data_IF_965671782412
#
_entry.id   IF_965671782412
#
_cell.length_a   1.000
_cell.length_b   1.000
_cell.length_c   1.000
_cell.angle_alpha   90.00
_cell.angle_beta   90.00
_cell.angle_gamma   90.00
#
_symmetry.space_group_name_H-M   'P 1'
#
loop_
_entity.id
_entity.type
_entity.pdbx_description
1 polymer ?
#
# COMPACT_ATOMS: atom_id res chain seq x y z
N UNK A 1 1.12 0.87 -24.53
CA UNK A 1 1.26 0.34 -23.28
C UNK A 1 0.41 0.52 -22.08
N UNK A 2 0.42 0.24 -21.20
CA UNK A 2 0.11 0.30 -20.10
C UNK A 2 0.63 1.30 -19.05
N UNK A 3 -0.40 2.50 -18.68
CA UNK A 3 0.45 3.47 -17.83
C UNK A 3 -0.19 3.56 -16.99
N UNK A 4 -1.65 2.54 -16.62
CA UNK A 4 -2.11 2.23 -15.08
C UNK A 4 -1.78 1.26 -14.12
N UNK A 5 -1.81 2.23 -13.04
CA UNK A 5 -0.98 1.20 -11.70
C UNK A 5 -1.59 1.78 -10.50
N UNK A 6 -1.35 0.91 -9.30
CA UNK A 6 -2.07 1.20 -7.89
C UNK A 6 -1.23 1.65 -7.81
N UNK A 7 -1.21 2.81 -6.96
CA UNK A 7 -0.17 3.86 -6.08
C UNK A 7 -0.59 3.73 -4.80
N UNK A 8 0.29 3.88 -3.60
CA UNK A 8 0.17 3.48 -2.37
C UNK A 8 0.88 4.98 -1.82
N UNK A 9 0.97 4.76 -0.91
CA UNK A 9 0.83 6.02 0.64
C UNK A 9 1.34 5.19 1.84
N UNK A 10 1.93 3.93 1.87
CA UNK A 10 2.11 2.90 2.86
C UNK A 10 3.52 3.58 3.48
N UNK A 11 4.20 3.97 2.77
CA UNK A 11 5.84 4.08 3.85
C UNK A 11 5.30 5.83 4.20
N UNK A 12 4.52 7.03 4.06
CA UNK A 12 4.56 7.97 4.26
C UNK A 12 3.49 7.87 5.43
N UNK A 13 2.23 6.73 5.35
CA UNK A 13 1.87 6.78 6.93
C UNK A 13 2.67 6.15 7.67
N UNK A 14 3.41 5.22 7.66
CA UNK A 14 4.20 4.04 8.08
C UNK A 14 4.99 5.22 9.21
N UNK A 15 5.27 6.17 7.87
CA UNK A 15 6.24 7.27 8.78
C UNK A 15 5.49 8.09 9.78
N UNK A 16 4.57 8.21 9.25
CA UNK A 16 3.18 9.25 10.39
C UNK A 16 3.07 8.47 11.77
N UNK A 17 2.93 6.68 11.77
CA UNK A 17 2.77 6.18 12.76
C UNK A 17 3.95 5.53 13.34
N UNK A 18 4.63 6.29 14.12
CA UNK A 18 5.75 6.32 14.64
C UNK A 18 6.92 5.57 14.21
N UNK A 19 7.05 6.02 12.58
CA UNK A 19 7.70 5.42 12.19
C UNK A 19 8.03 3.98 11.85
N UNK A 20 6.80 3.18 12.05
CA UNK A 20 6.65 1.95 11.77
C UNK A 20 7.63 1.15 11.05
N UNK A 21 8.27 0.02 11.00
CA UNK A 21 8.92 -0.06 9.97
C UNK A 21 7.91 -1.18 8.90
N UNK A 22 8.42 -1.24 8.20
CA UNK A 22 8.05 -2.75 6.66
C UNK A 22 8.05 -4.47 7.91
N UNK A 23 8.76 -4.32 8.81
CA UNK A 23 8.78 -5.40 9.10
C UNK A 23 7.58 -5.28 10.40
N UNK A 24 7.32 -4.29 10.85
CA UNK A 24 5.71 -3.82 12.08
C UNK A 24 5.10 -4.39 11.23
N UNK A 25 5.16 -3.50 10.10
CA UNK A 25 3.62 -3.21 9.52
C UNK A 25 3.22 -4.73 8.82
N UNK A 26 4.16 -5.56 8.38
CA UNK A 26 4.00 -7.37 7.74
C UNK A 26 3.40 -7.99 8.93
N UNK A 27 4.00 -7.56 10.27
CA UNK A 27 3.60 -8.43 11.52
C UNK A 27 2.18 -8.17 11.39
N UNK A 28 1.64 -6.89 11.54
CA UNK A 28 0.73 -6.51 12.15
C UNK A 28 -0.72 -6.82 10.83
N UNK A 29 -0.33 -7.08 9.88
CA UNK A 29 -1.53 -7.60 8.59
C UNK A 29 -1.06 -9.04 8.61
N UNK A 30 -0.10 -9.65 8.85
CA UNK A 30 0.13 -11.48 8.72
C UNK A 30 0.64 -11.67 7.51
N UNK A 31 1.34 -10.99 6.67
CA UNK A 31 2.08 -11.10 5.60
C UNK A 31 3.92 -10.78 5.81
N UNK A 32 4.67 -11.34 4.90
CA UNK A 32 6.55 -11.24 4.79
C UNK A 32 6.46 -10.00 4.69
N UNK A 33 7.52 -9.42 5.43
CA UNK A 33 8.20 -8.19 4.82
C UNK A 33 8.32 -7.91 3.36
N UNK A 34 8.94 -9.31 2.68
CA UNK A 34 9.03 -9.34 1.13
C UNK A 34 7.79 -8.50 0.53
N UNK A 35 6.62 -9.16 1.32
CA UNK A 35 5.50 -8.49 0.57
C UNK A 35 5.09 -7.22 0.84
N UNK A 36 5.06 -6.99 2.06
CA UNK A 36 5.32 -5.09 1.93
C UNK A 36 6.61 -4.44 1.08
N UNK A 37 7.78 -5.01 0.86
CA UNK A 37 8.18 -4.18 -0.01
C UNK A 37 7.91 -3.93 -1.02
N UNK A 38 7.83 -5.40 -1.71
CA UNK A 38 6.88 -5.33 -2.84
C UNK A 38 5.51 -4.72 -3.10
N UNK A 39 4.59 -4.76 -2.00
CA UNK A 39 3.65 -3.66 -2.34
C UNK A 39 4.08 -2.31 -2.44
N UNK A 40 4.94 -1.71 -1.64
CA UNK A 40 5.18 -0.53 -1.70
C UNK A 40 6.08 0.24 -2.34
N UNK A 41 6.91 -0.58 -3.29
CA UNK A 41 7.23 -0.60 -4.84
C UNK A 41 6.39 -0.54 -6.11
N UNK A 42 5.21 -0.89 -5.55
CA UNK A 42 4.70 -1.18 -6.76
C UNK A 42 4.57 -2.46 -7.83
N UNK A 43 5.55 -3.48 -7.02
CA UNK A 43 5.59 -4.76 -8.16
C UNK A 43 4.38 -5.51 -7.91
N UNK A 44 3.54 -5.49 -6.77
CA UNK A 44 3.13 -6.33 -6.43
C UNK A 44 1.15 -5.66 -5.84
N UNK A 45 0.43 -6.00 -6.43
CA UNK A 45 -0.35 -5.48 -5.74
C UNK A 45 -1.51 -6.10 -4.97
N UNK A 46 -1.85 -5.64 -3.89
CA UNK A 46 -2.44 -6.78 -2.70
C UNK A 46 -3.99 -7.05 -2.89
N UNK A 47 -4.17 -8.54 -2.60
CA UNK A 47 -5.41 -8.65 -2.70
C UNK A 47 -6.34 -7.69 -1.89
N UNK A 48 -7.79 -7.76 -2.03
CA UNK A 48 -8.58 -6.68 -1.72
C UNK A 48 -8.64 -6.89 -0.06
N UNK A 49 -8.63 -8.00 0.33
CA UNK A 49 -8.49 -8.37 2.03
C UNK A 49 -7.42 -7.42 3.04
N UNK A 50 -6.14 -7.52 1.83
CA UNK A 50 -5.06 -7.24 2.49
C UNK A 50 -5.09 -5.81 2.45
N UNK A 51 -5.41 -5.07 1.82
CA UNK A 51 -5.38 -3.53 1.20
C UNK A 51 -6.33 -3.16 2.53
N UNK A 52 -7.82 -3.72 2.83
CA UNK A 52 -8.32 -3.52 3.48
C UNK A 52 -7.45 -3.50 5.06
N UNK A 53 -6.77 -4.60 5.56
CA UNK A 53 -6.35 -4.78 6.27
C UNK A 53 -4.92 -3.96 6.91
N UNK A 54 -4.32 -3.48 5.78
CA UNK A 54 -3.40 -2.07 5.79
C UNK A 54 -4.02 -1.20 5.88
N UNK A 55 -5.15 -0.50 5.69
CA UNK A 55 -5.98 0.42 6.35
C UNK A 55 -6.62 0.54 7.58
N UNK A 56 -6.62 -0.65 7.73
CA UNK A 56 -7.02 -0.65 9.27
C UNK A 56 -5.75 -0.19 10.11
N UNK A 57 -4.51 -0.76 10.27
CA UNK A 57 -3.47 -0.52 10.58
C UNK A 57 -3.70 0.51 11.10
N UNK A 58 -3.27 1.91 9.83
CA UNK A 58 -3.56 3.14 10.08
C UNK A 58 -4.73 3.83 10.19
N UNK A 59 -5.64 2.91 10.58
CA UNK A 59 -7.02 3.69 10.95
C UNK A 59 -7.72 5.00 9.64
N UNK A 60 -7.61 4.62 8.61
CA UNK A 60 -7.83 5.27 7.64
C UNK A 60 -8.61 4.38 5.83
N UNK A 61 -9.60 5.54 6.02
CA UNK A 61 -10.18 4.97 4.72
C UNK A 61 -9.20 4.44 3.51
N UNK A 62 -9.40 3.01 2.40
CA UNK A 62 -8.71 2.45 1.95
C UNK A 62 -7.83 3.60 0.83
N UNK A 63 -9.26 4.80 0.17
CA UNK A 63 -8.31 5.53 -0.25
C UNK A 63 -7.18 6.42 -0.32
N UNK A 64 -7.28 6.30 1.21
CA UNK A 64 -5.58 7.36 1.45
C UNK A 64 -4.47 6.59 1.24
N UNK A 65 -4.87 5.38 1.51
CA UNK A 65 -3.30 3.80 1.41
C UNK A 65 -3.23 3.77 0.20
N UNK A 66 -4.25 3.77 -0.70
CA UNK A 66 -4.15 3.28 -2.38
C UNK A 66 -4.78 3.78 -3.33
N UNK A 67 -4.22 4.60 -4.24
CA UNK A 67 -4.99 4.94 -5.37
C UNK A 67 -4.43 4.45 -6.75
N UNK A 68 -5.52 4.81 -7.70
CA UNK A 68 -5.25 4.39 -8.97
C UNK A 68 -4.91 5.49 -10.01
N UNK A 69 -3.53 5.02 -10.57
CA UNK A 69 -3.35 6.33 -11.27
C UNK A 69 -3.43 5.70 -13.11
N UNK A 70 -4.06 6.58 -13.62
CA UNK A 70 -4.98 6.44 -15.01
C UNK A 70 -3.90 7.54 -15.80
N UNK A 71 -3.48 7.18 -15.98
CA UNK A 71 -2.39 8.62 -16.85
C UNK A 71 -3.05 8.69 -18.13
N UNK A 72 -3.06 9.00 -18.80
CA UNK A 72 -3.32 9.25 -20.35
C UNK A 72 -3.91 9.25 -20.97
N UNK A 73 -3.84 8.96 -20.71
CA UNK A 73 -4.24 8.92 -21.12
C UNK A 73 -5.04 9.30 -21.69
N UNK A 74 -5.65 9.37 -21.61
CA UNK A 74 -6.32 9.72 -21.99
C UNK A 74 -6.44 10.42 -22.80
N UNK A 75 -6.14 10.55 -22.92
CA UNK A 75 -6.23 11.37 -23.35
C UNK A 75 -6.87 11.12 -23.82
#
# INVERSE_FOLDING_TARGET
MEKRRVRNNIRKLRFYHDEMTQEQLAQKVGVTRQTIIAIESAKYSPSLELAFRIALVFDVPLGEVFTYDLEDDAK
#
